data_IF_673131251181
#
_entry.id   IF_673131251181
#
_cell.length_a   1.000
_cell.length_b   1.000
_cell.length_c   1.000
_cell.angle_alpha   90.00
_cell.angle_beta   90.00
_cell.angle_gamma   90.00
#
_symmetry.space_group_name_H-M   'P 1'
#
loop_
_entity.id
_entity.type
_entity.pdbx_description
1 polymer ?
#
# COMPACT_ATOMS: atom_id res chain seq x y z
N UNK A 1 -41.06 50.52 -51.94
CA UNK A 1 -39.75 50.98 -51.79
C UNK A 1 -39.71 51.33 -53.41
N UNK A 2 -39.75 52.22 -53.97
CA UNK A 2 -39.04 52.93 -55.46
C UNK A 2 -37.71 52.67 -55.38
N UNK A 3 -37.59 52.84 -56.32
CA UNK A 3 -35.69 51.69 -56.96
C UNK A 3 -34.73 52.62 -56.13
N UNK A 4 -34.85 53.74 -56.33
CA UNK A 4 -33.78 54.42 -55.99
C UNK A 4 -33.66 54.41 -54.04
N UNK A 5 -34.80 54.40 -53.97
CA UNK A 5 -34.65 53.99 -51.85
C UNK A 5 -34.22 53.35 -51.45
N UNK A 6 -33.99 51.64 -52.30
CA UNK A 6 -33.82 50.51 -52.20
C UNK A 6 -31.83 50.99 -51.07
N UNK A 7 -31.16 51.59 -51.59
CA UNK A 7 -29.45 51.26 -51.32
C UNK A 7 -29.52 52.16 -49.81
N UNK A 8 -30.55 53.35 -49.58
CA UNK A 8 -30.62 53.90 -48.45
C UNK A 8 -31.18 53.01 -47.17
N UNK A 9 -32.68 52.34 -47.49
CA UNK A 9 -33.09 51.62 -46.77
C UNK A 9 -32.36 50.18 -46.10
N UNK A 10 -31.49 49.96 -47.37
CA UNK A 10 -30.61 48.49 -47.27
C UNK A 10 -29.16 49.09 -46.01
N UNK A 11 -28.84 50.43 -46.42
CA UNK A 11 -27.97 50.98 -45.18
C UNK A 11 -28.40 51.49 -43.97
N UNK A 12 -29.72 51.91 -44.02
CA UNK A 12 -30.29 52.38 -42.45
C UNK A 12 -30.59 50.39 -41.50
N UNK A 13 -31.14 49.58 -42.62
CA UNK A 13 -31.22 48.20 -41.82
C UNK A 13 -29.52 47.64 -41.62
N UNK A 14 -28.50 48.14 -42.40
CA UNK A 14 -27.31 47.49 -41.81
C UNK A 14 -26.83 48.09 -40.36
N UNK A 15 -26.59 49.52 -40.67
CA UNK A 15 -26.47 50.34 -39.57
C UNK A 15 -27.26 49.90 -38.39
N UNK A 16 -28.39 49.97 -38.48
CA UNK A 16 -29.24 49.43 -37.03
C UNK A 16 -29.02 47.99 -36.90
N UNK A 17 -28.43 46.65 -37.76
CA UNK A 17 -27.99 45.83 -37.35
C UNK A 17 -27.00 45.70 -36.74
N UNK A 18 -25.83 46.59 -37.10
CA UNK A 18 -24.96 46.71 -36.02
C UNK A 18 -24.90 47.15 -35.08
N UNK A 19 -25.72 48.18 -34.21
CA UNK A 19 -26.24 48.94 -33.63
C UNK A 19 -26.73 47.50 -32.49
N UNK A 20 -27.53 46.86 -32.94
CA UNK A 20 -28.13 46.17 -32.47
C UNK A 20 -27.19 45.04 -31.79
N UNK A 21 -26.82 44.37 -32.79
CA UNK A 21 -25.02 43.41 -32.77
C UNK A 21 -24.45 43.98 -31.04
N UNK A 22 -23.98 45.00 -31.45
CA UNK A 22 -23.30 45.72 -30.61
C UNK A 22 -23.56 45.70 -29.11
N UNK A 23 -24.91 46.02 -28.79
CA UNK A 23 -25.29 46.48 -27.34
C UNK A 23 -25.61 44.70 -27.04
N UNK A 24 -26.04 43.74 -28.15
CA UNK A 24 -26.22 42.40 -27.64
C UNK A 24 -24.54 42.46 -27.10
N UNK A 25 -23.81 42.09 -27.46
CA UNK A 25 -22.22 41.65 -27.13
C UNK A 25 -21.89 42.41 -26.21
N UNK A 26 -22.38 43.84 -25.68
CA UNK A 26 -21.60 44.29 -24.66
C UNK A 26 -23.00 43.87 -23.76
N UNK A 27 -23.88 43.70 -23.41
CA UNK A 27 -24.97 43.15 -22.40
C UNK A 27 -24.41 41.71 -21.99
N UNK A 28 -24.46 40.75 -23.06
CA UNK A 28 -23.64 39.77 -22.44
C UNK A 28 -22.47 39.51 -21.67
N UNK A 29 -21.72 40.26 -22.83
CA UNK A 29 -20.23 40.68 -21.55
C UNK A 29 -20.49 41.41 -20.04
N UNK A 30 -21.39 42.17 -19.60
CA UNK A 30 -21.60 42.38 -18.67
C UNK A 30 -22.37 41.73 -17.90
N UNK A 31 -23.27 40.59 -18.09
CA UNK A 31 -24.02 39.69 -18.11
C UNK A 31 -22.98 38.77 -17.61
N UNK A 32 -22.39 37.95 -18.17
CA UNK A 32 -20.90 37.05 -17.81
C UNK A 32 -20.55 37.44 -16.70
N UNK A 33 -19.76 38.93 -16.76
CA UNK A 33 -18.73 39.49 -15.88
C UNK A 33 -19.50 39.54 -14.19
N UNK A 34 -21.01 39.78 -13.97
CA UNK A 34 -22.11 39.91 -13.30
C UNK A 34 -22.52 38.28 -12.64
N UNK A 35 -22.51 37.69 -14.03
CA UNK A 35 -22.17 36.12 -13.10
C UNK A 35 -21.01 35.25 -12.14
N UNK A 36 -19.65 35.75 -13.15
CA UNK A 36 -18.29 35.77 -12.74
C UNK A 36 -18.00 36.31 -11.25
N UNK A 37 -18.38 37.65 -11.28
CA UNK A 37 -18.62 37.97 -9.82
C UNK A 37 -19.28 37.40 -8.77
N UNK A 38 -20.33 37.41 -9.42
CA UNK A 38 -21.85 36.42 -8.34
C UNK A 38 -21.21 35.20 -7.68
N UNK A 39 -20.72 34.67 -8.55
CA UNK A 39 -19.63 33.03 -8.48
C UNK A 39 -18.69 33.27 -7.92
N UNK A 40 -17.85 34.04 -7.99
CA UNK A 40 -16.52 34.57 -7.05
C UNK A 40 -17.03 35.06 -5.68
N UNK A 41 -18.22 35.60 -5.36
CA UNK A 41 -18.61 35.84 -4.23
C UNK A 41 -19.45 34.45 -3.13
N UNK A 42 -19.46 33.75 -3.76
CA UNK A 42 -20.29 32.22 -3.10
C UNK A 42 -19.28 31.26 -2.96
N UNK A 43 -18.05 31.48 -3.64
CA UNK A 43 -16.98 30.38 -3.74
C UNK A 43 -16.22 31.01 -2.87
N UNK A 44 -16.39 31.17 -1.95
CA UNK A 44 -14.97 32.04 -0.47
C UNK A 44 -14.39 30.95 0.20
N UNK A 45 -13.62 30.65 -0.63
CA UNK A 45 -12.75 29.60 0.61
C UNK A 45 -12.03 30.42 1.58
N UNK A 46 -12.38 29.95 2.88
CA UNK A 46 -11.61 30.68 3.73
C UNK A 46 -9.86 30.04 4.14
N UNK A 47 -9.27 30.92 3.81
CA UNK A 47 -8.14 30.45 3.86
C UNK A 47 -7.23 30.67 4.95
N UNK A 48 -7.92 31.45 6.22
CA UNK A 48 -7.45 31.31 7.47
C UNK A 48 -7.32 29.86 8.08
N UNK A 49 -8.47 29.33 7.75
CA UNK A 49 -8.56 27.64 8.31
C UNK A 49 -7.02 27.04 7.80
N UNK A 50 -6.22 26.24 8.76
CA UNK A 50 -5.40 25.75 8.80
C UNK A 50 -5.67 24.43 7.69
N UNK A 51 -4.72 24.22 6.81
CA UNK A 51 -4.71 23.11 6.02
C UNK A 51 -4.79 21.61 7.16
N UNK A 52 -5.16 20.80 6.04
CA UNK A 52 -5.35 19.63 7.08
C UNK A 52 -3.97 18.86 6.51
N UNK A 53 -2.93 18.76 7.89
CA UNK A 53 -2.03 18.39 7.66
C UNK A 53 -1.89 16.52 7.44
N UNK A 54 -1.39 16.39 6.38
CA UNK A 54 -1.32 14.69 5.99
C UNK A 54 -0.68 14.43 7.21
N UNK A 55 -1.35 13.42 7.99
CA UNK A 55 -0.02 12.50 8.44
C UNK A 55 0.32 11.21 7.72
N UNK A 56 1.48 11.81 8.60
CA UNK A 56 2.95 10.97 7.56
C UNK A 56 2.78 9.67 8.62
N UNK A 57 2.70 8.69 7.44
CA UNK A 57 2.78 7.06 8.27
C UNK A 57 4.19 6.70 8.62
N UNK A 58 3.90 6.33 10.03
CA UNK A 58 5.05 5.73 10.59
C UNK A 58 5.21 4.07 10.29
N UNK A 59 6.56 3.72 10.05
CA UNK A 59 6.44 1.97 10.17
C UNK A 59 6.51 1.60 12.00
N UNK A 60 5.66 0.22 11.34
CA UNK A 60 5.08 -0.32 13.02
C UNK A 60 7.08 -0.47 14.03
N UNK A 61 7.05 -0.48 14.85
CA UNK A 61 8.12 -0.98 16.07
C UNK A 61 8.59 -2.16 15.44
N UNK A 62 7.72 -3.44 15.18
CA UNK A 62 8.30 -4.36 15.08
C UNK A 62 9.02 -4.72 13.71
N UNK A 63 8.74 -3.85 12.70
CA UNK A 63 9.47 -3.68 11.12
C UNK A 63 10.60 -2.78 11.82
N UNK A 64 10.62 -1.76 12.05
CA UNK A 64 11.96 -1.28 12.61
C UNK A 64 12.80 -2.19 12.97
N UNK A 65 12.76 -3.14 14.01
CA UNK A 65 13.53 -3.79 14.88
C UNK A 65 14.17 -5.11 13.87
N UNK A 66 12.78 -5.60 12.85
CA UNK A 66 13.17 -6.52 11.95
C UNK A 66 14.55 -6.37 10.86
N UNK A 67 14.43 -4.86 10.44
CA UNK A 67 14.83 -3.90 9.58
C UNK A 67 16.62 -3.74 10.10
N UNK A 68 16.57 -3.32 11.78
CA UNK A 68 17.61 -3.06 12.14
C UNK A 68 18.56 -4.47 12.44
N UNK A 69 17.94 -5.38 12.77
CA UNK A 69 18.64 -7.00 12.60
C UNK A 69 18.73 -7.70 11.50
N UNK A 70 18.06 -7.14 10.91
CA UNK A 70 18.64 -7.74 9.19
C UNK A 70 19.63 -6.98 8.19
N UNK A 71 19.98 -5.11 8.98
CA UNK A 71 20.87 -4.58 8.54
C UNK A 71 22.57 -4.90 8.76
N UNK A 72 22.22 -5.24 10.57
CA UNK A 72 23.55 -5.97 11.40
C UNK A 72 23.76 -6.86 10.54
N UNK A 73 22.98 -8.67 10.29
CA UNK A 73 23.47 -9.47 9.87
C UNK A 73 24.15 -9.17 8.16
N UNK A 74 23.46 -8.20 7.56
CA UNK A 74 23.98 -8.31 6.43
C UNK A 74 25.17 -7.31 6.43
N UNK A 75 25.73 -6.91 7.37
CA UNK A 75 26.87 -6.14 7.41
C UNK A 75 28.02 -7.27 7.84
N UNK A 76 27.66 -8.48 8.39
CA UNK A 76 28.68 -9.55 8.96
C UNK A 76 28.52 -10.43 7.47
N UNK A 77 28.25 -10.23 6.64
CA UNK A 77 28.26 -10.62 5.82
C UNK A 77 27.36 -12.15 5.19
N UNK A 78 25.90 -12.15 5.93
CA UNK A 78 24.74 -13.22 5.76
C UNK A 78 23.61 -12.93 4.83
N UNK A 79 23.14 -13.73 3.85
CA UNK A 79 22.13 -13.38 3.94
C UNK A 79 20.61 -13.40 4.34
N UNK A 80 20.14 -12.87 3.41
CA UNK A 80 18.32 -12.53 4.03
C UNK A 80 17.97 -13.76 3.52
N UNK A 81 17.21 -14.60 3.69
CA UNK A 81 16.15 -15.72 3.23
C UNK A 81 15.07 -15.85 3.18
N UNK A 82 14.01 -15.72 2.44
CA UNK A 82 12.38 -15.98 2.86
C UNK A 82 12.06 -17.09 2.49
N UNK A 83 10.89 -17.40 3.56
CA UNK A 83 10.06 -18.73 2.94
C UNK A 83 8.26 -18.73 3.27
N UNK A 84 7.66 -19.53 2.68
CA UNK A 84 6.27 -19.51 2.87
C UNK A 84 5.63 -19.40 4.26
N UNK A 85 5.08 -18.88 4.72
CA UNK A 85 4.25 -18.61 5.48
C UNK A 85 3.61 -20.00 6.17
N UNK A 86 2.65 -20.35 4.62
CA UNK A 86 1.70 -21.78 4.66
C UNK A 86 2.73 -22.56 4.14
N UNK A 87 2.82 -23.61 4.78
CA UNK A 87 4.36 -24.69 4.88
C UNK A 87 3.54 -25.94 4.93
N UNK A 88 3.96 -27.45 4.85
CA UNK A 88 4.01 -28.46 4.39
C UNK A 88 4.88 -28.91 6.16
N UNK A 89 4.18 -30.14 6.47
CA UNK A 89 4.23 -31.01 7.48
C UNK A 89 5.75 -31.47 7.95
N UNK A 90 6.14 -31.51 6.37
CA UNK A 90 7.27 -32.23 6.30
C UNK A 90 8.27 -31.38 6.59
N UNK A 91 8.24 -30.08 6.16
CA UNK A 91 9.03 -28.81 6.32
C UNK A 91 9.32 -27.96 7.94
N UNK A 92 8.02 -28.23 8.63
CA UNK A 92 7.62 -27.64 8.95
C UNK A 92 8.26 -28.42 10.55
N UNK A 93 8.17 -29.82 10.76
CA UNK A 93 8.29 -30.61 11.69
C UNK A 93 9.25 -31.87 11.65
N UNK A 94 9.09 -32.85 10.07
CA UNK A 94 9.87 -33.91 9.61
C UNK A 94 10.96 -33.87 9.59
N UNK A 95 11.30 -33.13 8.45
CA UNK A 95 12.84 -32.47 8.11
C UNK A 95 13.41 -31.80 9.49
N UNK A 96 13.24 -31.25 10.89
CA UNK A 96 13.64 -30.85 11.46
C UNK A 96 13.75 -32.07 12.79
N UNK A 97 13.38 -33.28 12.31
CA UNK A 97 13.49 -34.58 13.31
C UNK A 97 12.37 -34.43 14.16
N UNK A 98 11.24 -34.19 13.96
CA UNK A 98 9.92 -33.63 14.76
C UNK A 98 8.90 -34.79 13.97
N UNK A 99 9.21 -36.04 13.85
CA UNK A 99 8.61 -37.76 13.73
C UNK A 99 7.10 -37.09 13.94
N UNK A 100 6.04 -37.59 12.96
CA UNK A 100 4.82 -37.74 13.46
C UNK A 100 4.42 -38.56 15.18
N UNK A 101 3.77 -38.37 16.06
CA UNK A 101 4.05 -38.72 17.20
C UNK A 101 5.08 -38.27 18.13
N UNK A 102 6.15 -37.54 17.63
CA UNK A 102 7.34 -36.82 19.16
C UNK A 102 6.56 -36.23 19.93
N UNK A 103 6.44 -35.81 21.28
CA UNK A 103 6.07 -35.34 21.98
C UNK A 103 5.68 -33.66 22.00
N UNK A 104 6.67 -33.52 21.42
CA UNK A 104 7.45 -32.05 21.43
C UNK A 104 6.37 -31.28 19.71
N UNK A 105 5.70 -32.27 19.19
CA UNK A 105 4.84 -31.94 18.61
C UNK A 105 3.34 -31.90 18.66
N UNK A 106 2.73 -32.69 19.82
CA UNK A 106 1.66 -32.21 20.61
C UNK A 106 1.33 -31.46 21.75
N UNK A 107 3.01 -30.61 21.73
CA UNK A 107 2.77 -29.68 22.97
C UNK A 107 2.72 -28.07 22.30
N UNK A 108 3.06 -28.07 20.55
CA UNK A 108 2.70 -27.09 19.82
C UNK A 108 1.43 -27.13 19.27
N UNK A 109 1.23 -25.90 19.71
CA UNK A 109 -0.60 -25.74 19.10
C UNK A 109 -0.12 -24.84 17.92
N UNK A 110 -0.49 -25.13 16.74
CA UNK A 110 -0.34 -25.32 14.97
C UNK A 110 -1.52 -25.14 14.79
N UNK A 111 -1.58 -24.05 14.07
CA UNK A 111 -3.17 -23.64 13.24
C UNK A 111 -2.71 -24.70 11.67
N UNK A 112 -3.70 -25.57 11.41
CA UNK A 112 -3.43 -26.86 10.46
C UNK A 112 -4.32 -26.48 9.70
N UNK A 113 -4.28 -26.25 8.10
CA UNK A 113 -5.14 -25.84 7.02
C UNK A 113 -5.64 -26.71 6.41
N UNK A 114 -4.78 -28.18 6.60
CA UNK A 114 -5.12 -29.36 6.03
C UNK A 114 -4.16 -30.41 7.16
N UNK A 115 -4.36 -31.89 6.64
CA UNK A 115 -3.39 -33.15 7.89
C UNK A 115 -1.99 -32.50 7.23
N UNK A 116 -1.96 -32.17 6.09
CA UNK A 116 -0.37 -32.00 5.22
C UNK A 116 0.38 -30.31 5.56
N UNK A 117 -0.77 -29.43 5.75
CA UNK A 117 -0.58 -27.91 5.33
C UNK A 117 -1.12 -27.08 6.55
N UNK A 118 0.29 -26.83 6.97
CA UNK A 118 0.39 -25.23 8.25
C UNK A 118 0.70 -24.05 7.88
N UNK A 119 0.17 -23.45 9.27
CA UNK A 119 0.88 -22.13 9.28
C UNK A 119 2.13 -22.58 10.27
N UNK A 120 3.01 -22.04 9.19
CA UNK A 120 4.72 -22.26 10.17
C UNK A 120 4.66 -21.73 11.61
N UNK A 121 5.15 -22.63 12.37
CA UNK A 121 5.20 -22.36 13.75
C UNK A 121 6.61 -21.96 14.02
N UNK A 122 7.44 -21.82 13.12
CA UNK A 122 8.95 -21.05 13.15
C UNK A 122 9.63 -20.75 11.83
N UNK A 123 10.50 -20.13 11.75
CA UNK A 123 11.29 -19.61 10.33
C UNK A 123 11.92 -21.39 10.27
N UNK A 124 12.37 -21.98 10.95
CA UNK A 124 12.98 -23.22 10.69
C UNK A 124 13.09 -23.87 9.64
N UNK A 125 12.14 -23.81 8.91
CA UNK A 125 11.47 -24.47 7.37
C UNK A 125 12.67 -23.61 6.68
N UNK A 126 12.21 -22.42 6.45
CA UNK A 126 13.73 -22.22 5.57
C UNK A 126 15.21 -22.27 5.40
N UNK A 127 15.73 -23.06 6.76
CA UNK A 127 16.87 -23.03 6.85
C UNK A 127 16.96 -24.75 6.15
N UNK A 128 15.76 -25.60 6.58
CA UNK A 128 16.00 -27.23 5.48
C UNK A 128 15.97 -26.69 4.09
N UNK A 129 14.97 -26.25 3.33
CA UNK A 129 15.16 -26.00 2.34
C UNK A 129 16.38 -24.99 1.49
N UNK A 130 17.38 -24.55 2.25
CA UNK A 130 18.61 -23.89 1.93
C UNK A 130 19.63 -24.66 1.82
N UNK A 131 19.00 -25.84 2.90
CA UNK A 131 20.42 -27.13 2.92
C UNK A 131 19.93 -27.61 1.89
N UNK A 132 18.95 -27.88 1.21
CA UNK A 132 18.89 -28.76 0.17
C UNK A 132 18.88 -28.43 -1.22
N UNK A 133 19.81 -26.85 -0.87
CA UNK A 133 20.35 -26.57 -2.65
C UNK A 133 21.29 -26.76 -2.38
N UNK A 134 21.85 -27.53 -1.80
CA UNK A 134 23.35 -27.82 -1.71
C UNK A 134 24.46 -27.22 -1.77
N UNK A 135 24.13 -26.14 -1.44
CA UNK A 135 25.53 -25.37 -2.05
C UNK A 135 26.00 -24.57 -0.49
N UNK A 136 27.37 -25.05 -0.53
CA UNK A 136 28.03 -24.02 0.35
C UNK A 136 28.74 -23.17 0.28
N UNK A 137 29.72 -22.39 1.42
CA UNK A 137 29.11 -21.97 2.58
C UNK A 137 27.55 -21.61 2.47
N UNK A 138 26.62 -21.75 3.89
CA UNK A 138 25.59 -21.50 3.66
C UNK A 138 25.85 -20.10 5.37
N UNK A 139 25.92 -19.00 5.36
CA UNK A 139 25.40 -17.89 6.06
C UNK A 139 23.77 -16.78 6.01
N UNK A 140 23.10 -17.20 6.55
CA UNK A 140 21.85 -16.64 6.16
C UNK A 140 20.78 -16.61 7.37
N UNK A 141 20.48 -15.55 7.40
CA UNK A 141 18.93 -15.23 8.08
C UNK A 141 17.28 -15.84 7.82
N UNK A 142 16.91 -15.80 8.94
CA UNK A 142 15.38 -16.36 8.26
C UNK A 142 14.49 -15.34 8.98
N UNK A 143 14.14 -14.00 8.34
CA UNK A 143 13.33 -13.47 9.29
C UNK A 143 11.69 -14.03 8.56
N UNK A 144 10.67 -13.71 9.85
CA UNK A 144 9.82 -14.10 9.48
C UNK A 144 8.46 -13.61 9.95
N UNK A 145 7.17 -13.92 9.90
CA UNK A 145 6.25 -13.95 10.39
C UNK A 145 6.02 -15.71 10.91
N UNK A 146 5.90 -15.88 12.22
CA UNK A 146 5.17 -17.63 12.94
C UNK A 146 4.02 -17.54 13.45
N UNK A 147 3.36 -18.27 13.53
CA UNK A 147 2.25 -18.81 13.83
C UNK A 147 1.62 -20.00 14.93
N UNK A 148 1.26 -19.77 15.92
CA UNK A 148 0.72 -20.66 16.96
C UNK A 148 -0.96 -20.36 17.17
N UNK A 149 -1.43 -21.56 17.85
CA UNK A 149 -2.60 -21.69 18.34
C UNK A 149 -2.60 -21.76 19.63
N UNK A 150 -1.92 -20.83 20.15
CA UNK A 150 -1.93 -20.61 21.97
C UNK A 150 -3.06 -19.52 22.31
N UNK A 151 -3.69 -19.74 23.53
CA UNK A 151 -4.68 -19.19 24.03
C UNK A 151 -3.97 -17.56 24.31
N UNK A 152 -4.52 -16.65 23.67
CA UNK A 152 -4.27 -14.97 23.63
C UNK A 152 -4.51 -14.65 25.38
N UNK A 153 -2.89 -13.72 25.31
CA UNK A 153 -2.74 -13.46 27.15
C UNK A 153 -2.24 -12.23 26.68
N UNK A 154 -1.68 -11.98 27.59
CA UNK A 154 -0.68 -10.60 27.97
C UNK A 154 0.92 -11.11 27.69
N UNK A 155 1.29 -12.40 27.11
CA UNK A 155 2.27 -12.69 26.67
C UNK A 155 2.31 -13.83 26.00
N UNK A 156 1.42 -14.12 24.97
CA UNK A 156 1.26 -15.47 23.93
C UNK A 156 0.11 -14.01 22.84
N UNK A 157 0.88 -14.01 21.87
CA UNK A 157 0.47 -14.15 20.46
C UNK A 157 0.24 -15.15 19.89
N UNK A 158 -0.90 -15.22 18.96
CA UNK A 158 -1.00 -16.29 17.82
C UNK A 158 -0.10 -15.72 16.62
N UNK A 159 0.11 -14.72 16.31
CA UNK A 159 1.17 -14.39 15.49
C UNK A 159 2.52 -13.24 15.87
N UNK A 160 3.82 -14.13 15.30
CA UNK A 160 4.49 -13.16 16.00
C UNK A 160 6.17 -13.45 15.26
N UNK A 161 7.04 -12.50 15.40
CA UNK A 161 7.68 -12.28 14.33
C UNK A 161 9.36 -13.65 15.19
N UNK A 162 9.74 -14.12 13.97
CA UNK A 162 11.30 -14.79 14.74
C UNK A 162 12.58 -14.55 13.26
N UNK A 163 13.20 -14.69 14.04
CA UNK A 163 14.82 -14.34 12.93
C UNK A 163 15.39 -15.23 13.43
N UNK A 164 15.78 -16.75 12.53
CA UNK A 164 17.05 -17.87 12.94
C UNK A 164 18.39 -17.87 11.97
N UNK A 165 19.02 -17.87 12.35
CA UNK A 165 20.21 -17.79 11.63
C UNK A 165 20.87 -19.47 11.49
N UNK A 166 21.31 -19.36 10.44
CA UNK A 166 22.17 -20.48 10.05
C UNK A 166 23.22 -19.96 9.87
N UNK A 167 24.38 -21.08 10.01
CA UNK A 167 26.09 -21.23 9.09
C UNK A 167 26.09 -22.24 9.09
N UNK A 168 26.98 -23.04 7.67
CA UNK A 168 27.76 -24.45 7.80
C UNK A 168 28.53 -23.87 7.10
N UNK A 169 29.68 -24.48 7.10
CA UNK A 169 31.25 -23.78 6.44
C UNK A 169 31.43 -25.08 5.05
#
# INVERSE_FOLDING_TARGET
VEAEERPKVGQLVNDTRVQIEAMLDESKKKMEAALREAKMKEEVIDVTLPAKKNQVGHRHPNSLAMEEVERIFVGMGYEVVEGPEVETDYYNFEALNIPKGHPTRDEQDTFYVSDEIVLRTQTSPVQVREMEKGKLPIRMIAPGRVFRSDEVDATHSPSFHQIEGLVID
#
